data_IF_672186022598
#
_entry.id   IF_672186022598
#
_cell.length_a   1.000
_cell.length_b   1.000
_cell.length_c   1.000
_cell.angle_alpha   90.00
_cell.angle_beta   90.00
_cell.angle_gamma   90.00
#
_symmetry.space_group_name_H-M   'P 1'
#
loop_
_entity.id
_entity.type
_entity.pdbx_description
1 polymer ?
#
# COMPACT_ATOMS: atom_id res chain seq x y z
N UNK A 1 -14.44 25.37 -41.34
CA UNK A 1 -12.78 25.78 -40.99
C UNK A 1 -11.81 24.73 -40.69
N UNK A 2 -10.63 25.14 -40.97
CA UNK A 2 -9.86 24.10 -40.87
C UNK A 2 -8.98 24.27 -39.41
N UNK A 3 -9.04 22.78 -38.70
CA UNK A 3 -9.24 22.29 -37.37
C UNK A 3 -7.70 23.34 -36.97
N UNK A 4 -6.49 23.17 -37.66
CA UNK A 4 -5.33 24.58 -36.97
C UNK A 4 -5.89 25.82 -36.65
N UNK A 5 -6.72 26.39 -37.96
CA UNK A 5 -7.21 28.07 -37.64
C UNK A 5 -7.87 27.88 -36.26
N UNK A 6 -9.21 27.16 -36.09
CA UNK A 6 -9.64 26.87 -34.97
C UNK A 6 -8.93 26.88 -33.36
N UNK A 7 -7.77 25.65 -33.70
CA UNK A 7 -7.03 25.69 -32.12
C UNK A 7 -5.81 27.06 -32.07
N UNK A 8 -5.47 27.95 -33.18
CA UNK A 8 -5.22 29.05 -32.87
C UNK A 8 -5.61 30.58 -32.59
N UNK A 9 -7.07 30.28 -33.00
CA UNK A 9 -8.13 31.45 -32.83
C UNK A 9 -8.54 30.87 -31.02
N UNK A 10 -8.13 29.65 -30.57
CA UNK A 10 -8.82 29.54 -29.15
C UNK A 10 -7.80 29.83 -28.08
N UNK A 11 -6.43 29.89 -28.87
CA UNK A 11 -5.23 30.33 -28.20
C UNK A 11 -5.03 31.44 -28.04
N UNK A 12 -5.28 32.50 -29.01
CA UNK A 12 -5.42 34.09 -29.02
C UNK A 12 -6.28 34.55 -28.08
N UNK A 13 -7.61 33.89 -27.73
CA UNK A 13 -8.74 34.38 -27.89
C UNK A 13 -8.15 34.08 -25.82
N UNK A 14 -7.78 33.02 -24.98
CA UNK A 14 -6.93 32.38 -23.76
C UNK A 14 -6.29 33.25 -23.53
N UNK A 15 -5.33 33.81 -24.50
CA UNK A 15 -4.29 34.68 -23.69
C UNK A 15 -4.96 35.82 -23.81
N UNK A 16 -5.55 36.45 -24.69
CA UNK A 16 -6.20 37.83 -24.73
C UNK A 16 -6.99 38.08 -22.78
N UNK A 17 -7.89 37.21 -22.24
CA UNK A 17 -8.38 37.17 -21.53
C UNK A 17 -8.18 36.23 -20.56
N UNK A 18 -6.43 36.65 -20.15
CA UNK A 18 -5.77 35.75 -18.76
C UNK A 18 -6.70 34.84 -18.02
N UNK A 19 -7.36 35.84 -16.60
CA UNK A 19 -8.10 35.43 -15.90
C UNK A 19 -9.06 34.71 -15.61
N UNK A 20 -9.53 35.14 -16.71
CA UNK A 20 -10.65 34.43 -16.92
C UNK A 20 -10.71 32.80 -17.47
N UNK A 21 -9.52 32.51 -18.76
CA UNK A 21 -8.83 31.69 -19.05
C UNK A 21 -8.39 30.76 -17.53
N UNK A 22 -7.49 31.05 -17.19
CA UNK A 22 -6.87 30.99 -15.27
C UNK A 22 -7.96 30.16 -14.28
N UNK A 23 -8.83 30.87 -14.36
CA UNK A 23 -10.06 30.60 -13.56
C UNK A 23 -11.02 29.64 -13.95
N UNK A 24 -10.95 29.57 -15.39
CA UNK A 24 -12.00 28.25 -16.00
C UNK A 24 -10.91 26.69 -15.66
N UNK A 25 -9.65 26.73 -16.33
CA UNK A 25 -8.71 25.88 -15.65
C UNK A 25 -8.40 25.61 -14.32
N UNK A 26 -8.77 26.67 -13.73
CA UNK A 26 -8.40 26.23 -12.09
C UNK A 26 -9.36 24.95 -11.49
N UNK A 27 -10.56 24.59 -11.78
CA UNK A 27 -11.45 23.33 -11.51
C UNK A 27 -11.13 22.18 -11.77
N UNK A 28 -10.07 22.23 -13.30
CA UNK A 28 -9.60 21.13 -13.61
C UNK A 28 -8.45 20.66 -13.30
N UNK A 29 -7.88 21.83 -12.90
CA UNK A 29 -6.18 21.48 -12.54
C UNK A 29 -6.25 20.84 -11.37
N UNK A 30 -7.17 21.85 -10.54
CA UNK A 30 -7.32 21.27 -8.91
C UNK A 30 -7.88 19.57 -9.06
N UNK A 31 -8.89 19.34 -10.09
CA UNK A 31 -9.44 18.02 -10.32
C UNK A 31 -8.01 16.69 -10.50
N UNK A 32 -7.77 17.08 -11.46
CA UNK A 32 -6.50 16.32 -12.53
C UNK A 32 -5.39 15.88 -11.51
N UNK A 33 -5.23 17.12 -10.78
CA UNK A 33 -3.98 17.10 -9.40
C UNK A 33 -4.42 16.55 -8.69
N UNK A 34 -5.29 16.73 -8.14
CA UNK A 34 -5.64 15.54 -6.86
C UNK A 34 -6.25 14.27 -7.07
N UNK A 35 -6.72 13.69 -8.46
CA UNK A 35 -6.82 12.91 -9.28
C UNK A 35 -5.45 11.96 -9.15
N UNK A 36 -4.55 12.96 -9.55
CA UNK A 36 -3.26 12.16 -9.79
C UNK A 36 -2.26 11.40 -8.28
N UNK A 37 -2.69 13.01 -7.54
CA UNK A 37 -2.05 12.48 -6.58
C UNK A 37 -2.51 11.39 -5.44
N UNK A 38 -3.93 11.19 -5.33
CA UNK A 38 -4.61 10.45 -4.44
C UNK A 38 -4.25 9.25 -4.98
N UNK A 39 -4.27 9.08 -6.49
CA UNK A 39 -4.33 7.27 -6.83
C UNK A 39 -3.16 7.47 -6.97
N UNK A 40 -1.71 7.98 -7.12
CA UNK A 40 -0.55 7.46 -6.66
C UNK A 40 0.07 7.33 -5.61
N UNK A 41 -0.39 8.10 -4.62
CA UNK A 41 -0.33 7.45 -3.46
C UNK A 41 -0.79 5.98 -2.87
N UNK A 42 -2.20 5.65 -3.29
CA UNK A 42 -2.89 4.99 -2.97
C UNK A 42 -2.20 3.38 -3.89
N UNK A 43 -1.81 3.32 -4.85
CA UNK A 43 -0.94 2.92 -5.80
C UNK A 43 0.37 2.75 -4.63
N UNK A 44 1.38 3.58 -4.88
CA UNK A 44 2.60 3.37 -3.60
C UNK A 44 2.40 2.90 -2.21
N UNK A 45 1.07 2.77 -1.70
CA UNK A 45 0.70 1.93 -0.53
C UNK A 45 0.83 0.89 -0.96
N UNK A 46 -0.20 0.38 -1.80
CA UNK A 46 -0.28 -1.15 -2.08
C UNK A 46 0.99 -1.56 -2.78
N UNK A 47 1.71 -1.30 -3.68
CA UNK A 47 3.12 -1.33 -3.92
C UNK A 47 4.03 -1.85 -2.62
N UNK A 48 4.14 -0.90 -1.95
CA UNK A 48 4.58 -1.10 -0.55
C UNK A 48 4.50 -2.74 0.20
N UNK A 49 2.75 -2.31 0.35
CA UNK A 49 2.32 -3.80 1.53
C UNK A 49 2.83 -4.85 0.80
N UNK A 50 3.27 -5.23 -1.06
CA UNK A 50 3.03 -5.70 -1.45
C UNK A 50 4.89 -5.89 -1.46
N UNK A 51 5.56 -5.49 -1.34
CA UNK A 51 7.02 -5.33 -1.59
C UNK A 51 7.56 -5.94 0.20
N UNK A 52 6.38 -5.37 1.24
CA UNK A 52 6.81 -6.12 2.79
C UNK A 52 6.17 -7.63 2.72
N UNK A 53 4.96 -7.90 2.12
CA UNK A 53 4.93 -9.67 2.15
C UNK A 53 5.47 -10.03 1.08
N UNK A 54 6.26 -9.57 0.07
CA UNK A 54 7.11 -10.67 -0.47
C UNK A 54 8.69 -10.54 -0.12
N UNK A 55 9.02 -9.78 0.83
CA UNK A 55 9.75 -9.84 1.64
C UNK A 55 10.00 -11.14 2.56
N UNK A 56 8.68 -10.89 3.42
CA UNK A 56 7.93 -12.21 4.10
C UNK A 56 8.32 -13.72 3.63
N UNK A 57 8.08 -13.84 2.40
CA UNK A 57 8.55 -15.41 1.26
C UNK A 57 6.89 -15.42 1.00
N UNK A 58 6.33 -15.45 -0.11
CA UNK A 58 5.04 -16.27 -0.38
C UNK A 58 4.53 -17.41 -0.14
N UNK A 59 5.39 -18.31 0.26
CA UNK A 59 5.55 -19.54 0.75
C UNK A 59 5.16 -19.49 1.93
N UNK A 60 5.09 -18.50 3.00
CA UNK A 60 5.35 -18.93 4.71
C UNK A 60 3.81 -19.44 4.64
N UNK A 61 3.30 -20.48 5.67
CA UNK A 61 1.58 -20.67 5.93
C UNK A 61 2.12 -20.71 7.53
N UNK A 62 1.31 -19.18 8.39
CA UNK A 62 1.40 -19.33 10.09
C UNK A 62 0.32 -20.20 10.21
N UNK A 63 0.30 -21.17 11.36
CA UNK A 63 -0.29 -21.78 12.33
C UNK A 63 -0.77 -21.15 13.23
N UNK A 64 -1.92 -20.67 13.82
CA UNK A 64 -1.84 -20.16 15.39
C UNK A 64 -2.92 -21.38 15.59
N UNK A 65 -2.59 -21.54 16.71
CA UNK A 65 -3.75 -22.55 17.65
C UNK A 65 -4.01 -22.46 18.98
N UNK A 66 -5.07 -21.37 19.05
CA UNK A 66 -6.03 -20.98 19.81
C UNK A 66 -6.71 -21.90 20.68
N UNK A 67 -6.31 -23.25 21.08
CA UNK A 67 -6.52 -24.25 21.92
C UNK A 67 -7.45 -23.79 23.06
N UNK A 68 -8.82 -24.45 23.07
CA UNK A 68 -9.40 -24.55 24.87
C UNK A 68 -9.16 -24.89 25.73
N UNK A 69 -8.56 -23.73 26.70
CA UNK A 69 -8.02 -24.42 27.94
C UNK A 69 -8.27 -25.46 28.99
N UNK A 70 -9.31 -25.57 28.19
CA UNK A 70 -10.17 -26.68 29.40
C UNK A 70 -10.67 -28.34 28.73
N UNK A 71 -10.14 -28.89 27.76
CA UNK A 71 -10.05 -30.19 27.35
C UNK A 71 -8.60 -30.62 26.62
N UNK A 72 -8.41 -32.13 26.31
CA UNK A 72 -7.20 -32.88 26.08
C UNK A 72 -6.65 -32.71 24.87
N UNK A 73 -7.00 -31.03 24.04
CA UNK A 73 -6.62 -31.04 22.87
C UNK A 73 -5.82 -29.72 22.60
N UNK A 74 -4.83 -30.51 22.96
CA UNK A 74 -3.06 -29.84 22.71
C UNK A 74 -2.54 -30.43 21.81
N UNK A 75 -1.46 -29.76 20.81
CA UNK A 75 -1.03 -30.43 19.85
C UNK A 75 0.53 -30.23 20.45
N UNK A 76 1.14 -31.08 20.40
CA UNK A 76 2.52 -31.41 20.68
C UNK A 76 3.54 -30.84 20.02
N UNK A 77 5.17 -31.33 20.26
CA UNK A 77 5.64 -30.69 19.36
C UNK A 77 6.00 -31.78 18.20
N UNK A 78 5.85 -33.14 18.63
CA UNK A 78 6.23 -34.01 17.44
C UNK A 78 5.09 -34.03 16.68
N UNK A 79 3.84 -34.11 16.94
CA UNK A 79 2.87 -33.78 16.20
C UNK A 79 2.55 -32.59 15.28
N UNK A 80 3.32 -31.44 15.40
CA UNK A 80 3.55 -30.39 14.91
C UNK A 80 5.10 -30.46 13.71
N UNK A 81 5.92 -31.32 14.10
CA UNK A 81 6.94 -31.75 13.72
C UNK A 81 6.84 -32.26 12.32
N UNK A 82 5.58 -33.57 12.65
CA UNK A 82 5.02 -34.37 11.53
C UNK A 82 4.60 -33.85 10.59
N UNK A 83 4.61 -32.02 10.28
CA UNK A 83 3.92 -31.62 8.93
C UNK A 83 5.39 -31.45 7.88
N UNK A 84 6.21 -31.53 8.30
CA UNK A 84 7.66 -32.14 7.63
C UNK A 84 7.77 -33.24 6.93
N UNK A 85 6.63 -34.40 7.48
CA UNK A 85 6.42 -35.17 6.22
C UNK A 85 5.69 -35.04 4.83
N UNK A 86 4.81 -34.09 5.16
CA UNK A 86 3.83 -33.66 3.61
C UNK A 86 5.31 -33.35 2.64
N UNK A 87 5.04 -34.16 0.81
CA UNK A 87 5.70 -33.33 0.10
C UNK A 87 5.92 -31.80 -0.04
N UNK A 88 4.91 -31.22 0.35
CA UNK A 88 4.08 -30.23 -0.02
C UNK A 88 5.44 -28.83 1.23
N UNK A 89 5.83 -29.56 2.50
CA UNK A 89 6.30 -28.79 3.18
C UNK A 89 7.54 -29.10 3.19
N UNK A 90 8.84 -27.23 2.96
CA UNK A 90 10.32 -27.81 3.03
C UNK A 90 10.63 -28.03 4.56
N UNK A 91 10.12 -26.85 5.40
CA UNK A 91 10.34 -26.82 6.83
C UNK A 91 9.58 -26.23 7.85
N UNK A 92 9.26 -27.20 9.02
CA UNK A 92 8.04 -26.50 10.31
C UNK A 92 9.04 -25.79 11.66
N UNK A 93 9.14 -24.45 11.98
CA UNK A 93 9.06 -23.93 12.70
C UNK A 93 8.30 -23.91 13.66
N UNK A 94 7.97 -24.26 14.95
CA UNK A 94 7.00 -24.16 15.92
C UNK A 94 7.81 -23.02 17.14
N UNK A 95 7.06 -22.21 17.36
CA UNK A 95 7.62 -21.18 18.05
C UNK A 95 6.81 -21.07 19.79
N UNK A 96 7.00 -20.73 20.61
CA UNK A 96 6.43 -20.59 21.84
C UNK A 96 6.93 -19.18 22.30
N UNK A 97 6.10 -18.18 22.36
CA UNK A 97 6.17 -16.83 22.75
C UNK A 97 6.08 -16.74 24.43
N UNK A 98 6.71 -15.33 25.10
CA UNK A 98 6.43 -14.79 25.89
C UNK A 98 6.78 -13.66 26.07
N UNK A 99 6.77 -12.90 27.54
CA UNK A 99 7.41 -11.47 27.56
C UNK A 99 7.71 -11.21 29.13
N UNK A 100 9.21 -10.60 29.06
CA UNK A 100 10.37 -10.66 29.93
C UNK A 100 11.36 -9.67 30.13
N UNK A 101 12.00 -9.45 30.79
CA UNK A 101 12.62 -8.41 31.22
C UNK A 101 13.99 -8.87 30.73
N UNK A 102 15.23 -8.19 29.72
CA UNK A 102 16.07 -8.20 29.55
C UNK A 102 17.17 -7.28 29.95
N UNK A 103 18.20 -7.48 30.94
CA UNK A 103 19.43 -6.98 31.31
C UNK A 103 20.79 -7.62 31.50
N UNK A 104 21.39 -6.03 31.18
CA UNK A 104 23.56 -6.03 30.86
C UNK A 104 23.43 -4.92 32.16
N UNK A 105 24.38 -5.67 33.38
CA UNK A 105 24.48 -4.44 34.42
C UNK A 105 23.77 -3.75 35.00
N UNK A 106 23.91 -2.09 34.49
CA UNK A 106 22.94 -0.93 35.24
C UNK A 106 21.78 -1.15 34.26
N UNK A 107 21.87 -1.69 33.02
CA UNK A 107 20.92 -1.07 31.40
C UNK A 107 19.39 -2.72 31.52
N UNK A 108 18.69 -2.19 31.49
CA UNK A 108 17.22 -2.97 31.60
C UNK A 108 16.02 -2.51 30.89
N UNK A 109 16.05 -3.72 29.67
CA UNK A 109 14.33 -2.92 28.73
C UNK A 109 13.49 -4.29 29.52
N UNK A 110 12.29 -3.35 29.54
CA UNK A 110 11.17 -4.36 30.05
C UNK A 110 10.30 -4.47 28.73
N UNK A 111 9.65 -5.93 29.17
CA UNK A 111 8.81 -6.03 27.78
C UNK A 111 9.15 -6.36 26.67
N UNK A 112 10.03 -7.49 26.81
CA UNK A 112 10.96 -7.55 26.06
C UNK A 112 10.01 -9.08 25.19
N UNK A 113 10.04 -9.15 23.72
CA UNK A 113 9.30 -10.11 23.89
C UNK A 113 10.33 -11.51 23.30
N UNK A 114 10.15 -12.35 23.81
CA UNK A 114 10.85 -13.55 23.98
C UNK A 114 10.40 -14.58 23.44
N UNK A 115 10.96 -15.14 22.22
CA UNK A 115 10.86 -16.11 21.69
C UNK A 115 11.36 -17.37 21.43
N UNK A 116 10.89 -18.51 21.56
CA UNK A 116 11.38 -19.74 21.83
C UNK A 116 11.11 -20.18 20.31
N UNK A 117 12.62 -20.75 19.67
CA UNK A 117 12.48 -21.17 18.30
C UNK A 117 13.74 -22.25 17.93
N UNK A 118 13.39 -23.11 16.52
CA UNK A 118 14.37 -24.11 16.36
C UNK A 118 15.22 -23.54 15.50
N UNK A 119 16.22 -24.06 14.92
CA UNK A 119 17.17 -23.66 14.03
C UNK A 119 16.63 -23.74 12.87
N UNK A 120 15.47 -24.14 12.23
CA UNK A 120 14.69 -23.82 10.85
C UNK A 120 14.03 -22.46 11.08
N UNK A 121 13.92 -21.84 12.22
CA UNK A 121 13.27 -20.66 12.06
C UNK A 121 14.30 -19.60 11.06
N UNK A 122 15.19 -19.95 10.95
CA UNK A 122 16.35 -19.35 10.49
C UNK A 122 15.79 -19.04 8.50
N UNK A 123 15.70 -20.32 8.19
CA UNK A 123 15.18 -20.80 7.59
C UNK A 123 14.21 -20.37 6.87
N UNK A 124 12.63 -20.42 7.88
CA UNK A 124 11.25 -20.75 7.66
C UNK A 124 11.29 -18.50 7.51
N UNK A 125 11.93 -18.12 8.48
CA UNK A 125 11.22 -16.49 8.65
C UNK A 125 12.32 -15.93 8.28
N UNK A 126 13.88 -16.52 6.86
CA UNK A 126 14.15 -15.95 5.85
C UNK A 126 15.31 -14.84 7.09
N UNK A 127 15.24 -15.21 8.31
CA UNK A 127 16.17 -13.87 9.13
C UNK A 127 17.68 -14.30 8.84
N UNK A 128 18.10 -12.86 9.00
CA UNK A 128 19.69 -13.09 8.73
C UNK A 128 20.23 -11.87 9.87
N UNK A 129 21.74 -13.30 10.24
CA UNK A 129 22.83 -12.62 11.26
C UNK A 129 23.41 -11.72 10.81
N UNK A 130 23.22 -10.23 11.14
CA UNK A 130 24.15 -9.56 11.54
C UNK A 130 26.00 -9.39 12.48
N UNK A 131 25.86 -11.13 13.27
CA UNK A 131 27.31 -10.73 13.96
C UNK A 131 27.05 -12.19 14.83
N UNK A 132 28.12 -12.96 14.69
CA UNK A 132 28.14 -14.21 15.51
C UNK A 132 27.16 -15.17 14.65
N UNK A 133 26.02 -16.26 15.28
CA UNK A 133 25.59 -17.41 14.78
C UNK A 133 24.22 -17.42 15.12
N UNK A 134 23.69 -18.09 14.21
CA UNK A 134 22.36 -18.26 14.92
C UNK A 134 22.43 -19.72 16.18
N UNK A 135 20.93 -20.24 16.55
CA UNK A 135 20.78 -21.29 17.33
C UNK A 135 21.21 -22.25 16.43
N UNK A 136 21.52 -23.59 16.81
CA UNK A 136 22.00 -24.59 16.28
C UNK A 136 21.31 -25.92 16.98
N UNK A 137 20.95 -27.16 16.17
CA UNK A 137 20.75 -28.47 17.22
C UNK A 137 21.46 -28.60 18.54
N UNK A 138 22.74 -28.78 18.29
CA UNK A 138 22.86 -29.10 19.57
C UNK A 138 22.42 -27.75 21.15
N UNK A 139 22.19 -26.81 20.31
CA UNK A 139 21.48 -25.92 21.86
C UNK A 139 20.34 -26.26 22.24
N UNK A 140 19.58 -27.09 21.19
CA UNK A 140 18.11 -27.36 21.31
C UNK A 140 18.29 -28.97 22.01
N UNK A 141 19.08 -29.61 21.86
CA UNK A 141 19.49 -30.95 22.58
C UNK A 141 19.72 -30.92 23.70
N UNK A 142 21.05 -29.86 23.80
CA UNK A 142 21.43 -29.73 25.24
C UNK A 142 20.89 -28.67 26.40
N UNK A 143 19.77 -27.94 25.61
CA UNK A 143 18.96 -27.08 26.06
C UNK A 143 19.84 -26.01 26.55
N UNK A 144 20.40 -25.75 25.59
CA UNK A 144 21.99 -24.00 26.26
C UNK A 144 21.18 -23.02 26.42
N UNK A 145 21.59 -22.67 27.36
CA UNK A 145 20.88 -20.96 27.45
C UNK A 145 22.07 -19.95 26.97
N UNK A 146 21.50 -20.09 25.55
CA UNK A 146 22.15 -19.48 24.35
C UNK A 146 21.02 -18.79 24.43
N UNK A 147 21.07 -17.15 24.02
CA UNK A 147 20.23 -15.97 22.91
C UNK A 147 20.94 -15.30 21.86
N UNK A 148 20.16 -15.44 21.27
CA UNK A 148 20.43 -14.42 19.96
C UNK A 148 19.24 -12.97 19.99
N UNK A 149 20.05 -11.68 20.00
CA UNK A 149 19.45 -10.78 20.31
C UNK A 149 18.70 -10.01 18.99
N UNK A 150 17.33 -9.76 18.87
CA UNK A 150 17.15 -8.29 17.68
C UNK A 150 18.20 -7.11 17.92
N UNK A 151 18.36 -6.51 16.65
CA UNK A 151 19.60 -4.95 16.56
C UNK A 151 19.37 -4.05 17.65
N UNK A 152 17.88 -3.57 17.89
CA UNK A 152 17.51 -2.67 19.11
C UNK A 152 17.89 -2.90 20.65
N UNK A 153 17.89 -4.27 20.80
CA UNK A 153 17.90 -5.16 21.54
C UNK A 153 19.33 -5.04 22.18
N UNK A 154 20.18 -5.51 21.12
CA UNK A 154 21.73 -5.37 21.40
C UNK A 154 22.87 -4.28 21.53
N UNK A 155 21.94 -2.99 20.84
CA UNK A 155 22.11 -1.55 20.91
C UNK A 155 21.84 -0.95 22.06
N UNK A 156 20.57 -1.35 22.91
CA UNK A 156 20.34 -0.86 24.26
C UNK A 156 21.16 -1.14 25.30
N UNK A 157 21.45 -2.67 25.41
CA UNK A 157 21.81 -3.15 25.79
C UNK A 157 23.32 -3.00 26.22
N UNK A 158 24.37 -2.83 25.23
CA UNK A 158 25.50 -2.86 24.91
C UNK A 158 26.29 -1.71 24.10
N UNK A 159 25.42 -0.71 23.69
CA UNK A 159 25.59 0.13 22.95
C UNK A 159 26.61 -0.03 21.49
N UNK A 160 27.26 0.53 21.50
CA UNK A 160 28.25 0.06 20.23
C UNK A 160 29.37 -1.07 19.99
N UNK A 161 29.09 -1.73 21.59
CA UNK A 161 30.58 -3.16 22.23
C UNK A 161 29.60 -4.52 21.59
N UNK A 162 30.71 -4.97 21.15
CA UNK A 162 30.20 -6.66 20.90
C UNK A 162 29.73 -6.94 21.70
N UNK A 163 28.24 -7.64 21.31
CA UNK A 163 27.62 -7.88 22.21
C UNK A 163 27.47 -9.86 22.40
N UNK A 164 28.25 -10.40 21.38
CA UNK A 164 28.41 -11.69 21.06
C UNK A 164 29.68 -12.29 21.82
N UNK A 165 29.12 -13.33 22.46
CA UNK A 165 30.42 -14.07 23.84
C UNK A 165 29.60 -13.55 24.87
N UNK A 166 29.10 -12.35 25.28
CA UNK A 166 28.89 -11.85 26.46
C UNK A 166 27.73 -12.56 27.28
N UNK A 167 27.68 -12.07 28.08
CA UNK A 167 26.03 -12.81 28.99
C UNK A 167 25.22 -11.47 29.64
N UNK A 168 23.87 -12.04 29.00
CA UNK A 168 22.55 -11.09 29.13
C UNK A 168 21.79 -11.86 30.63
N UNK A 169 21.10 -11.05 31.28
CA UNK A 169 19.96 -11.53 32.24
C UNK A 169 18.55 -11.58 31.92
N UNK A 170 17.66 -12.64 31.60
CA UNK A 170 16.58 -12.88 31.11
C UNK A 170 15.56 -13.18 32.17
N UNK A 171 14.72 -12.10 33.06
CA UNK A 171 14.64 -12.62 34.38
C UNK A 171 14.88 -13.15 35.43
N UNK A 172 16.47 -12.37 35.54
CA UNK A 172 17.52 -12.99 36.25
C UNK A 172 17.90 -14.01 36.17
N UNK A 173 17.50 -15.33 35.11
CA UNK A 173 18.11 -16.53 34.55
C UNK A 173 19.68 -15.37 33.11
N UNK A 174 20.65 -16.27 33.45
CA UNK A 174 21.98 -16.27 32.67
C UNK A 174 21.65 -16.53 31.44
N UNK A 175 22.19 -16.01 30.35
CA UNK A 175 22.29 -16.44 29.01
C UNK A 175 23.18 -15.65 28.15
N UNK A 176 24.00 -17.17 27.18
CA UNK A 176 25.05 -16.23 26.51
C UNK A 176 24.75 -15.82 25.33
N UNK A 177 25.22 -14.67 24.81
CA UNK A 177 24.54 -14.33 23.66
C UNK A 177 25.62 -14.71 22.28
N UNK A 178 24.97 -15.77 21.69
CA UNK A 178 25.82 -16.02 20.40
C UNK A 178 25.38 -15.16 18.79
N UNK A 179 24.72 -14.41 19.13
CA UNK A 179 24.40 -13.85 17.86
C UNK A 179 23.65 -12.64 17.61
N UNK A 180 23.47 -11.65 16.59
CA UNK A 180 22.85 -10.48 16.41
C UNK A 180 21.79 -10.39 15.11
N UNK A 181 20.78 -10.49 15.49
CA UNK A 181 19.99 -10.34 13.87
C UNK A 181 20.17 -8.83 13.16
N UNK A 182 20.07 -9.19 12.15
CA UNK A 182 20.09 -8.35 11.41
C UNK A 182 19.08 -7.21 11.06
N UNK A 183 19.35 -5.98 11.25
CA UNK A 183 17.97 -4.78 11.31
C UNK A 183 17.07 -5.20 9.77
N UNK A 184 16.09 -4.86 10.63
CA UNK A 184 15.15 -5.32 9.40
C UNK A 184 14.35 -3.81 9.02
N UNK A 185 14.11 -3.10 10.35
CA UNK A 185 13.80 -2.02 10.55
C UNK A 185 12.25 -2.08 10.90
N UNK A 186 11.65 -0.65 11.16
CA UNK A 186 10.07 -0.49 11.82
C UNK A 186 8.94 -1.06 10.76
N UNK A 187 9.05 -2.25 10.37
CA UNK A 187 7.53 -2.49 9.72
C UNK A 187 6.58 -3.04 10.75
N UNK A 188 5.26 -2.84 10.41
CA UNK A 188 3.99 -2.85 10.46
C UNK A 188 3.47 -3.56 11.43
N UNK A 189 4.35 -5.03 11.64
CA UNK A 189 4.37 -5.87 12.78
C UNK A 189 5.48 -6.37 13.53
N UNK A 190 4.97 -6.10 14.97
CA UNK A 190 6.13 -6.61 15.80
C UNK A 190 7.67 -6.77 15.61
N UNK A 191 8.07 -5.29 15.75
CA UNK A 191 9.93 -4.92 15.53
C UNK A 191 10.51 -6.87 16.25
N UNK A 192 11.50 -7.06 15.07
CA UNK A 192 12.35 -8.54 14.84
C UNK A 192 13.22 -7.67 15.64
N UNK A 193 13.55 -6.27 15.28
CA UNK A 193 14.58 -6.18 16.54
C UNK A 193 14.38 -5.67 17.81
N UNK A 194 13.36 -5.84 18.28
CA UNK A 194 13.03 -5.94 19.46
C UNK A 194 13.06 -6.79 20.30
N UNK A 195 13.14 -8.03 19.46
CA UNK A 195 12.78 -9.30 20.31
C UNK A 195 14.12 -10.43 20.62
N UNK A 196 13.83 -11.19 21.74
CA UNK A 196 14.89 -12.30 21.43
C UNK A 196 14.69 -13.59 21.62
N UNK A 197 15.81 -14.18 20.60
CA UNK A 197 15.41 -15.28 20.31
C UNK A 197 16.42 -16.65 21.45
N UNK A 198 15.48 -17.65 21.85
CA UNK A 198 16.29 -18.71 22.32
C UNK A 198 15.87 -19.81 22.34
N UNK A 199 16.93 -20.81 22.60
CA UNK A 199 16.32 -22.12 21.95
C UNK A 199 14.99 -23.01 22.52
N UNK A 200 14.10 -23.46 21.57
CA UNK A 200 12.97 -23.75 21.85
C UNK A 200 12.65 -24.63 22.90
N UNK A 201 13.18 -25.79 23.41
CA UNK A 201 13.28 -26.70 24.37
C UNK A 201 13.85 -26.02 25.70
N UNK A 202 14.68 -24.58 25.71
CA UNK A 202 14.90 -24.03 26.91
C UNK A 202 13.49 -22.91 26.86
N UNK A 203 13.36 -22.36 25.82
CA UNK A 203 11.94 -21.57 26.15
C UNK A 203 10.91 -21.82 26.89
N UNK A 204 10.54 -23.40 26.27
CA UNK A 204 9.12 -24.11 27.00
C UNK A 204 9.16 -24.47 28.52
N UNK A 205 10.80 -24.82 29.14
CA UNK A 205 11.06 -24.49 30.41
C UNK A 205 10.92 -23.47 31.03
N UNK A 206 11.46 -22.39 30.57
CA UNK A 206 11.86 -20.92 30.83
C UNK A 206 10.79 -20.43 31.26
N UNK A 207 9.50 -20.18 30.34
CA UNK A 207 8.35 -19.57 30.29
C UNK A 207 7.14 -20.75 30.97
N UNK A 208 7.61 -21.81 31.26
CA UNK A 208 6.60 -23.30 31.77
C UNK A 208 5.25 -22.96 31.03
N UNK A 209 5.52 -23.21 29.50
CA UNK A 209 4.45 -23.26 28.18
C UNK A 209 4.72 -24.28 27.62
N UNK A 210 4.24 -25.57 27.89
CA UNK A 210 4.47 -26.87 26.88
C UNK A 210 3.71 -27.18 25.49
N UNK A 211 2.83 -26.16 25.73
CA UNK A 211 1.90 -26.00 24.61
C UNK A 211 2.23 -25.07 23.25
N UNK A 212 2.02 -25.64 22.20
CA UNK A 212 2.66 -25.04 21.11
C UNK A 212 1.27 -23.64 20.62
N UNK A 213 1.37 -22.45 20.56
CA UNK A 213 0.36 -21.99 19.95
C UNK A 213 0.60 -20.91 18.80
N UNK A 214 2.06 -21.47 17.93
CA UNK A 214 2.22 -20.46 17.27
C UNK A 214 2.96 -21.52 16.14
N UNK A 215 2.81 -21.79 14.98
CA UNK A 215 4.06 -22.47 14.07
C UNK A 215 4.22 -21.99 12.92
N UNK A 216 4.87 -21.83 12.39
CA UNK A 216 5.58 -21.18 11.13
C UNK A 216 5.72 -22.46 9.98
N UNK A 217 5.33 -22.76 8.83
CA UNK A 217 5.25 -23.53 8.11
C UNK A 217 5.89 -22.72 6.79
N UNK A 218 7.27 -23.42 6.19
CA UNK A 218 7.51 -23.19 4.99
C UNK A 218 7.24 -24.55 3.84
N UNK A 219 6.68 -23.68 2.87
CA UNK A 219 6.11 -24.98 1.90
C UNK A 219 7.01 -24.52 0.70
N UNK A 220 7.21 -25.79 -0.30
CA UNK A 220 8.51 -25.88 -0.86
C UNK A 220 8.12 -25.21 -2.20
N UNK A 221 7.27 -25.05 -2.46
CA UNK A 221 6.84 -23.45 -4.11
C UNK A 221 5.53 -23.01 -3.46
N UNK A 222 5.12 -22.15 -4.25
CA UNK A 222 3.71 -21.09 -4.26
C UNK A 222 2.63 -22.19 -4.86
N UNK A 223 3.12 -23.17 -5.46
CA UNK A 223 2.37 -24.11 -5.90
C UNK A 223 1.63 -25.02 -4.90
N UNK A 224 2.21 -25.04 -3.85
CA UNK A 224 1.94 -26.26 -3.09
C UNK A 224 1.50 -25.42 -2.07
N UNK A 225 1.30 -24.51 -1.61
CA UNK A 225 1.05 -23.32 -0.39
C UNK A 225 -1.00 -24.33 -0.16
N UNK A 226 -1.88 -24.08 -1.32
CA UNK A 226 -3.20 -24.18 -0.95
C UNK A 226 -3.11 -25.69 -0.57
N UNK A 227 -2.81 -26.35 -1.10
CA UNK A 227 -2.48 -28.18 -0.83
C UNK A 227 -1.98 -28.43 0.09
N UNK A 228 -1.07 -27.36 0.75
CA UNK A 228 -0.44 -27.56 2.11
C UNK A 228 -1.29 -27.38 3.14
N UNK A 229 -1.25 -26.03 3.08
CA UNK A 229 -2.93 -25.63 4.19
C UNK A 229 -3.99 -26.68 3.89
N UNK A 230 -4.02 -27.06 3.11
CA UNK A 230 -5.48 -28.24 3.03
C UNK A 230 -5.75 -29.16 4.05
N UNK A 231 -3.79 -29.66 4.19
CA UNK A 231 -3.51 -31.00 4.72
C UNK A 231 -3.46 -31.10 6.23
N UNK A 232 -3.14 -29.33 6.71
CA UNK A 232 -2.42 -29.14 7.94
C UNK A 232 -4.10 -28.58 8.75
N UNK A 233 -5.05 -28.16 7.99
CA UNK A 233 -6.40 -27.71 8.34
C UNK A 233 -6.58 -28.83 8.33
N UNK A 234 -6.81 -29.75 7.83
CA UNK A 234 -7.74 -31.60 7.74
C UNK A 234 -6.93 -32.00 8.95
N UNK A 235 -5.57 -31.79 9.01
CA UNK A 235 -5.07 -32.56 10.38
C UNK A 235 -5.41 -31.90 11.63
N UNK A 236 -5.35 -30.38 12.01
CA UNK A 236 -5.94 -29.75 13.03
C UNK A 236 -8.10 -29.94 13.09
N UNK A 237 -8.41 -30.16 12.29
CA UNK A 237 -10.17 -30.21 11.96
C UNK A 237 -9.82 -31.33 13.12
N UNK A 238 -9.42 -33.03 12.70
CA UNK A 238 -9.17 -33.91 13.47
C UNK A 238 -8.47 -34.03 14.47
N UNK A 239 -7.82 -33.04 14.97
CA UNK A 239 -6.90 -33.34 16.42
C UNK A 239 -8.07 -32.11 17.44
N UNK A 240 -8.71 -31.51 16.49
CA UNK A 240 -9.64 -30.76 17.66
C UNK A 240 -11.80 -31.27 17.11
N UNK A 241 -11.41 -32.13 17.51
CA UNK A 241 -13.04 -32.93 17.03
C UNK A 241 -14.02 -32.30 15.70
N UNK A 242 -13.08 -31.17 15.30
CA UNK A 242 -14.27 -30.25 13.90
C UNK A 242 -14.16 -29.28 14.66
N UNK A 243 -13.39 -28.50 15.94
CA UNK A 243 -13.94 -27.26 16.31
C UNK A 243 -12.91 -26.59 15.46
N UNK A 244 -13.28 -26.03 14.15
CA UNK A 244 -12.43 -24.78 13.62
C UNK A 244 -12.87 -23.23 14.27
N UNK A 245 -12.72 -23.23 15.12
CA UNK A 245 -12.57 -21.90 16.34
C UNK A 245 -10.99 -22.03 16.94
N UNK A 246 -10.35 -23.32 16.96
CA UNK A 246 -9.56 -23.72 17.72
C UNK A 246 -8.15 -23.52 16.77
N UNK A 247 -7.95 -23.41 16.01
CA UNK A 247 -7.10 -23.10 14.98
C UNK A 247 -7.14 -22.27 14.12
N UNK A 248 -6.30 -21.24 13.40
CA UNK A 248 -5.98 -20.65 12.22
C UNK A 248 -4.90 -20.83 11.48
N UNK A 249 -5.06 -21.47 10.21
CA UNK A 249 -4.08 -21.65 9.03
C UNK A 249 -4.41 -20.72 8.24
N UNK A 250 -3.13 -19.65 7.77
CA UNK A 250 -2.97 -18.60 7.09
C UNK A 250 -1.95 -18.23 6.43
N UNK A 251 -1.62 -18.12 5.19
CA UNK A 251 -0.87 -17.86 4.35
C UNK A 251 -0.29 -16.21 4.19
N UNK A 252 0.79 -15.54 3.98
CA UNK A 252 1.36 -14.22 4.01
C UNK A 252 0.46 -13.25 3.21
N UNK A 253 -0.06 -14.82 2.24
CA UNK A 253 -0.61 -13.72 0.84
C UNK A 253 -2.43 -13.25 1.14
N UNK A 254 -2.79 -14.12 1.73
CA UNK A 254 -3.87 -13.83 1.45
C UNK A 254 -4.21 -12.42 3.00
N UNK A 255 -3.58 -12.13 3.76
CA UNK A 255 -3.31 -10.83 4.07
C UNK A 255 -2.76 -9.56 3.45
N UNK A 256 -2.07 -10.20 2.77
CA UNK A 256 -1.52 -9.30 1.38
C UNK A 256 -2.44 -8.90 0.79
N UNK A 257 -3.60 -9.49 -0.02
CA UNK A 257 -4.76 -9.27 -0.55
C UNK A 257 -5.80 -8.68 -0.04
N UNK A 258 -5.44 -9.08 1.17
CA UNK A 258 -6.43 -8.10 2.01
C UNK A 258 -6.31 -6.71 2.43
N UNK A 259 -5.15 -6.00 2.69
CA UNK A 259 -4.67 -5.12 2.96
C UNK A 259 -4.91 -4.40 1.11
N UNK A 260 -4.02 -4.78 0.33
CA UNK A 260 -4.10 -4.42 -0.83
C UNK A 260 -5.54 -4.07 -1.21
N UNK A 261 -6.35 -4.87 -1.31
CA UNK A 261 -8.41 -4.48 -1.56
C UNK A 261 -8.50 -3.25 -0.60
N UNK A 262 -8.15 -3.46 0.51
CA UNK A 262 -8.60 -2.21 1.36
C UNK A 262 -8.11 -1.06 0.64
N UNK A 263 -6.64 -0.74 0.04
CA UNK A 263 -6.43 -0.60 -0.48
C UNK A 263 -6.79 0.46 -1.40
N UNK A 264 -7.37 -0.43 -2.50
CA UNK A 264 -7.44 -0.53 -3.62
C UNK A 264 -8.84 0.03 -3.75
N UNK A 265 -10.04 -0.02 -2.58
CA UNK A 265 -11.02 0.81 -2.08
C UNK A 265 -10.90 1.91 -1.46
N UNK A 266 -9.64 2.19 -1.50
CA UNK A 266 -9.68 3.88 -0.55
C UNK A 266 -9.53 4.94 -1.71
N UNK A 267 -8.05 4.50 -2.60
CA UNK A 267 -8.09 4.73 -3.77
C UNK A 267 -9.39 5.01 -4.72
N UNK A 268 -10.28 4.05 -4.87
CA UNK A 268 -11.22 4.40 -5.57
C UNK A 268 -12.03 5.30 -4.95
N UNK A 269 -12.38 5.25 -3.71
CA UNK A 269 -13.28 6.27 -3.25
C UNK A 269 -12.73 7.40 -3.74
N UNK A 270 -11.33 8.10 -2.80
CA UNK A 270 -10.79 8.92 -3.43
C UNK A 270 -10.62 9.51 -4.88
N UNK A 271 -10.64 8.48 -5.70
CA UNK A 271 -10.74 8.95 -7.19
C UNK A 271 -11.82 9.34 -7.47
N UNK A 272 -12.94 8.70 -7.28
CA UNK A 272 -14.47 9.05 -7.47
C UNK A 272 -15.07 10.57 -6.50
N UNK A 273 -14.46 11.10 -5.32
CA UNK A 273 -14.22 12.41 -4.87
C UNK A 273 -13.43 13.14 -5.87
N UNK A 274 -12.31 12.96 -6.55
CA UNK A 274 -11.40 13.90 -7.15
C UNK A 274 -12.25 13.95 -8.59
N UNK A 275 -12.86 12.69 -8.95
CA UNK A 275 -13.92 12.67 -9.93
C UNK A 275 -15.23 13.93 -9.84
N UNK A 276 -15.52 14.23 -8.71
CA UNK A 276 -16.73 14.93 -8.80
C UNK A 276 -16.21 16.23 -9.00
N UNK A 277 -15.05 16.67 -8.54
CA UNK A 277 -14.22 17.80 -8.26
C UNK A 277 -13.92 18.52 -9.85
N UNK A 278 -13.46 17.15 -10.89
CA UNK A 278 -13.48 17.03 -12.05
C UNK A 278 -15.01 17.70 -12.56
N UNK A 279 -16.39 17.11 -12.39
CA UNK A 279 -17.13 17.63 -12.65
C UNK A 279 -17.86 19.01 -12.14
N UNK A 280 -17.15 19.49 -10.85
CA UNK A 280 -17.26 20.89 -10.41
C UNK A 280 -16.58 21.87 -11.23
N UNK A 281 -15.58 21.67 -11.76
CA UNK A 281 -14.64 21.67 -12.81
C UNK A 281 -15.47 22.50 -14.36
N UNK A 282 -16.02 21.21 -14.54
CA UNK A 282 -16.71 21.31 -15.89
C UNK A 282 -18.12 22.23 -16.21
N UNK A 283 -18.79 22.36 -14.71
CA UNK A 283 -19.72 23.02 -14.51
C UNK A 283 -19.24 24.97 -14.69
N UNK A 284 -17.88 24.95 -14.36
CA UNK A 284 -16.92 26.22 -14.13
C UNK A 284 -16.73 26.94 -15.66
N UNK A 285 -16.51 25.85 -16.72
CA UNK A 285 -16.13 25.48 -18.18
C UNK A 285 -17.88 26.36 -19.08
N UNK A 286 -18.69 25.31 -18.54
CA UNK A 286 -19.93 25.99 -19.04
C UNK A 286 -20.20 27.44 -18.50
N UNK A 287 -20.42 27.98 -17.36
CA UNK A 287 -20.86 28.61 -16.42
C UNK A 287 -19.97 30.47 -17.52
N UNK A 288 -18.73 29.92 -17.74
CA UNK A 288 -17.96 31.18 -18.70
C UNK A 288 -18.07 30.94 -19.81
N UNK A 289 -18.14 29.37 -20.35
CA UNK A 289 -18.27 29.98 -22.16
C UNK A 289 -19.74 30.59 -22.56
N UNK A 290 -21.06 30.00 -21.23
CA UNK A 290 -22.15 30.58 -21.39
C UNK A 290 -22.15 32.65 -21.55
N UNK A 291 -21.03 33.06 -20.36
CA UNK A 291 -21.28 34.85 -20.17
C UNK A 291 -19.83 34.81 -21.59
N UNK A 292 -18.84 33.92 -21.88
CA UNK A 292 -18.31 34.26 -23.18
C UNK A 292 -19.24 34.41 -24.57
N UNK A 293 -20.37 33.66 -24.99
CA UNK A 293 -20.92 33.69 -25.58
C UNK A 293 -21.45 35.04 -25.61
N UNK A 294 -22.43 35.31 -24.56
CA UNK A 294 -23.30 36.49 -24.11
C UNK A 294 -22.50 37.89 -24.62
N UNK A 295 -20.98 38.04 -24.53
CA UNK A 295 -19.96 39.36 -24.55
C UNK A 295 -19.92 39.32 -26.06
N UNK A 296 -19.75 38.09 -26.60
CA UNK A 296 -19.26 38.14 -28.24
C UNK A 296 -20.54 37.80 -29.00
N UNK A 297 -21.75 38.07 -28.51
CA UNK A 297 -22.78 37.99 -28.91
C UNK A 297 -23.03 38.50 -31.07
N UNK A 298 -22.46 40.26 -30.66
CA UNK A 298 -22.31 40.86 -31.75
C UNK A 298 -21.36 40.79 -32.72
N UNK A 299 -20.37 39.74 -32.21
CA UNK A 299 -19.34 39.15 -33.05
C UNK A 299 -19.75 37.74 -33.80
N UNK A 300 -20.41 37.02 -32.87
CA UNK A 300 -21.03 36.04 -33.74
C UNK A 300 -22.30 36.30 -34.64
N UNK A 301 -23.20 37.05 -34.47
CA UNK A 301 -23.71 37.40 -35.31
C UNK A 301 -23.53 38.07 -36.81
N UNK A 302 -21.87 38.95 -36.53
CA UNK A 302 -21.25 39.71 -38.37
C UNK A 302 -21.19 37.90 -38.56
N UNK A 303 -20.08 37.10 -38.15
CA UNK A 303 -19.81 36.34 -38.90
C UNK A 303 -20.88 35.29 -39.18
N UNK A 304 -22.18 35.23 -38.82
CA UNK A 304 -23.23 34.42 -39.80
C UNK A 304 -23.42 35.29 -40.66
N UNK A 305 -23.83 36.70 -40.40
CA UNK A 305 -24.19 37.53 -41.64
C UNK A 305 -23.20 37.62 -42.91
N UNK A 306 -22.33 37.08 -42.81
CA UNK A 306 -21.41 37.04 -43.70
C UNK A 306 -20.83 35.88 -44.31
N UNK A 307 -22.47 34.60 -43.62
CA UNK A 307 -21.95 33.39 -44.27
C UNK A 307 -21.81 32.30 -43.41
N UNK A 308 -21.06 32.39 -42.34
CA UNK A 308 -20.46 31.50 -41.45
C UNK A 308 -21.45 30.52 -41.04
N UNK A 309 -21.40 28.98 -40.96
CA UNK A 309 -22.63 28.13 -40.61
C UNK A 309 -22.66 27.75 -39.26
N UNK A 310 -23.60 26.97 -39.34
CA UNK A 310 -23.51 27.07 -37.60
C UNK A 310 -23.12 25.47 -37.05
N UNK A 311 -22.73 24.78 -37.94
CA UNK A 311 -21.43 24.15 -37.72
C UNK A 311 -19.80 24.66 -37.20
N UNK A 312 -19.45 25.86 -38.33
CA UNK A 312 -18.23 26.25 -37.82
C UNK A 312 -18.30 26.90 -36.80
N UNK A 313 -19.18 28.05 -36.22
CA UNK A 313 -19.48 28.43 -34.99
C UNK A 313 -19.59 27.17 -33.44
N UNK A 314 -20.10 26.47 -33.87
CA UNK A 314 -20.93 25.38 -32.96
C UNK A 314 -18.87 24.32 -33.14
N UNK A 315 -18.06 24.20 -33.95
CA UNK A 315 -16.44 23.59 -33.85
C UNK A 315 -16.00 24.72 -33.20
N UNK A 316 -15.74 25.52 -33.56
CA UNK A 316 -15.31 26.97 -32.87
C UNK A 316 -15.18 27.03 -31.40
N UNK A 317 -16.34 27.22 -30.69
CA UNK A 317 -17.14 27.09 -29.51
C UNK A 317 -16.21 25.63 -28.18
N UNK A 318 -16.61 24.38 -29.05
CA UNK A 318 -16.13 23.58 -28.77
C UNK A 318 -14.59 22.83 -29.32
N UNK A 319 -13.52 23.85 -29.72
CA UNK A 319 -12.30 23.59 -29.64
C UNK A 319 -11.98 24.44 -28.73
N UNK A 320 -12.51 25.94 -28.38
CA UNK A 320 -12.07 26.63 -26.92
C UNK A 320 -11.81 25.90 -25.79
N UNK A 321 -13.61 25.57 -25.71
CA UNK A 321 -13.23 24.32 -24.90
C UNK A 321 -12.86 23.13 -24.44
N UNK A 322 -12.16 22.58 -25.29
CA UNK A 322 -11.36 21.18 -25.73
C UNK A 322 -9.96 22.13 -25.36
N UNK A 323 -9.60 22.57 -25.84
CA UNK A 323 -8.01 23.38 -25.38
C UNK A 323 -7.84 24.00 -24.08
N UNK A 324 -9.29 24.28 -23.52
CA UNK A 324 -8.74 24.85 -21.88
C UNK A 324 -8.85 23.55 -20.88
N UNK A 325 -9.70 22.58 -21.60
CA UNK A 325 -9.70 21.69 -20.58
C UNK A 325 -8.44 20.66 -20.66
N UNK A 326 -7.67 20.72 -22.10
CA UNK A 326 -6.43 19.60 -22.32
C UNK A 326 -5.45 20.54 -21.79
N UNK A 327 -5.56 21.90 -21.75
CA UNK A 327 -4.10 22.77 -20.78
C UNK A 327 -4.40 22.57 -19.27
N UNK A 328 -5.76 23.13 -18.86
CA UNK A 328 -5.99 22.81 -17.70
C UNK A 328 -5.49 20.93 -17.19
N UNK A 329 -5.37 20.33 -17.57
CA UNK A 329 -5.67 18.47 -17.46
C UNK A 329 -4.16 18.73 -17.71
N UNK A 330 -3.21 19.44 -18.62
CA UNK A 330 -2.15 18.81 -18.85
C UNK A 330 -0.90 19.86 -17.61
N UNK A 331 -1.94 21.31 -16.99
CA UNK A 331 -1.06 21.89 -15.72
C UNK A 331 -1.51 21.23 -14.77
N UNK A 332 -2.70 20.25 -14.34
CA UNK A 332 -2.90 19.15 -13.43
C UNK A 332 -2.00 18.17 -13.25
N UNK A 333 -2.14 17.85 -14.39
CA UNK A 333 -0.78 16.41 -14.16
C UNK A 333 0.92 16.72 -13.93
N UNK A 334 1.19 18.46 -14.05
CA UNK A 334 2.42 18.87 -13.95
C UNK A 334 2.33 18.95 -12.54
N UNK A 335 1.27 19.50 -11.88
CA UNK A 335 1.30 19.94 -10.13
C UNK A 335 0.85 18.56 -9.60
N UNK A 336 0.14 17.10 -10.31
CA UNK A 336 -0.52 16.54 -9.21
C UNK A 336 0.85 15.35 -9.11
N UNK A 337 2.32 15.32 -10.30
CA UNK A 337 3.15 14.54 -10.41
C UNK A 337 4.06 15.55 -9.39
N UNK A 338 4.17 16.27 -9.07
CA UNK A 338 4.71 17.85 -8.65
C UNK A 338 4.31 17.31 -7.24
N UNK A 339 3.23 17.35 -6.96
CA UNK A 339 2.36 17.33 -5.17
C UNK A 339 2.84 15.70 -4.93
N UNK A 340 2.41 14.96 -5.87
CA UNK A 340 2.82 13.54 -5.46
C UNK A 340 4.18 13.41 -4.56
N UNK A 341 5.01 13.87 -5.51
CA UNK A 341 6.78 13.58 -5.23
C UNK A 341 6.75 14.54 -3.63
N UNK A 342 6.42 15.88 -3.83
CA UNK A 342 6.81 16.37 -2.44
C UNK A 342 5.72 15.65 -1.08
N UNK A 343 4.61 15.07 -1.92
CA UNK A 343 3.88 14.18 -0.27
C UNK A 343 5.06 13.26 -0.14
N UNK A 344 5.86 12.48 -1.28
CA UNK A 344 6.64 11.51 -0.78
C UNK A 344 7.37 11.62 0.35
N UNK A 345 7.86 12.95 0.18
CA UNK A 345 9.08 13.52 0.78
C UNK A 345 8.80 13.46 2.90
N UNK A 346 7.33 14.27 2.72
CA UNK A 346 6.81 14.86 3.90
C UNK A 346 6.28 14.04 4.62
N UNK A 347 5.52 12.89 4.04
CA UNK A 347 5.31 11.86 4.75
C UNK A 347 5.76 10.54 4.57
N UNK A 348 7.35 10.47 4.11
CA UNK A 348 8.23 9.13 4.07
C UNK A 348 7.24 7.80 3.58
N UNK A 349 5.86 8.43 2.62
CA UNK A 349 5.41 7.41 1.89
C UNK A 349 5.81 7.02 0.29
N UNK A 350 6.30 5.87 0.17
CA UNK A 350 6.00 5.32 -1.11
C UNK A 350 5.32 6.04 -2.20
N UNK A 351 5.49 6.26 -3.28
CA UNK A 351 4.49 7.29 -4.35
C UNK A 351 4.93 6.57 -5.71
N UNK A 352 4.00 5.78 -6.49
CA UNK A 352 4.29 5.46 -7.72
C UNK A 352 3.20 5.73 -8.51
N UNK A 353 3.79 6.67 -9.52
CA UNK A 353 3.40 7.43 -10.86
C UNK A 353 2.68 6.31 -11.24
N UNK A 354 1.29 6.31 -11.66
CA UNK A 354 0.43 5.42 -12.61
C UNK A 354 -0.22 6.10 -13.66
N UNK A 355 0.78 5.97 -15.21
CA UNK A 355 0.41 6.34 -16.23
C UNK A 355 -0.36 6.06 -16.91
N UNK A 356 -1.38 5.06 -16.37
CA UNK A 356 -2.87 4.64 -16.24
C UNK A 356 -3.31 5.94 -16.47
N UNK A 357 -3.43 5.70 -14.58
CA UNK A 357 -3.99 6.88 -14.37
C UNK A 357 -3.84 8.31 -14.82
N UNK A 358 -3.06 8.97 -15.24
CA UNK A 358 -2.73 10.42 -15.96
C UNK A 358 -3.30 10.21 -16.90
N UNK A 359 -3.07 9.30 -17.94
CA UNK A 359 -4.04 9.07 -19.49
C UNK A 359 -5.27 8.99 -19.12
N UNK A 360 -6.09 8.17 -17.79
CA UNK A 360 -7.58 8.13 -17.90
C UNK A 360 -7.64 9.93 -17.34
N UNK A 361 -7.00 10.52 -16.13
CA UNK A 361 -7.60 11.98 -15.90
C UNK A 361 -7.32 12.70 -16.99
N UNK A 362 -6.63 12.71 -17.94
CA UNK A 362 -6.48 13.52 -18.63
C UNK A 362 -7.34 13.44 -19.68
N UNK A 363 -7.83 12.24 -20.33
CA UNK A 363 -8.68 11.50 -21.40
C UNK A 363 -10.06 12.26 -20.92
N UNK A 364 -10.38 12.05 -19.46
CA UNK A 364 -11.19 12.38 -18.55
C UNK A 364 -11.56 13.75 -18.57
N UNK A 365 -10.49 14.61 -18.55
CA UNK A 365 -10.78 16.28 -18.18
C UNK A 365 -11.44 16.53 -19.83
N UNK A 366 -10.91 16.25 -20.72
CA UNK A 366 -11.18 15.90 -22.23
C UNK A 366 -12.57 16.07 -22.31
N UNK A 367 -13.10 14.98 -21.89
CA UNK A 367 -14.27 14.61 -21.98
C UNK A 367 -15.66 15.31 -21.42
N UNK A 368 -14.92 15.76 -20.27
CA UNK A 368 -15.45 17.19 -19.39
C UNK A 368 -16.09 18.16 -20.14
N UNK A 369 -14.42 18.92 -20.62
CA UNK A 369 -14.79 20.64 -21.45
C UNK A 369 -15.80 20.00 -22.40
N UNK A 370 -15.42 18.89 -23.08
CA UNK A 370 -16.06 18.90 -24.30
C UNK A 370 -17.90 18.85 -24.05
N UNK A 371 -17.86 17.75 -23.19
CA UNK A 371 -19.62 17.71 -22.74
C UNK A 371 -20.48 18.96 -22.08
N UNK A 372 -19.52 19.86 -21.21
CA UNK A 372 -20.49 20.99 -20.86
C UNK A 372 -19.64 21.66 -21.62
N UNK A 373 -18.76 21.85 -22.64
CA UNK A 373 -18.81 22.70 -23.89
C UNK A 373 -19.89 22.62 -24.97
N UNK A 374 -20.86 21.65 -24.99
CA UNK A 374 -21.63 21.23 -26.07
C UNK A 374 -23.21 22.21 -25.67
N UNK A 375 -23.43 22.48 -25.01
CA UNK A 375 -24.64 23.89 -24.51
C UNK A 375 -24.06 25.13 -24.77
N UNK A 376 -23.34 25.84 -24.17
CA UNK A 376 -22.67 27.00 -24.78
C UNK A 376 -22.59 27.30 -25.77
N UNK A 377 -21.87 26.49 -26.85
CA UNK A 377 -21.33 26.16 -28.12
C UNK A 377 -22.70 25.90 -28.86
N UNK A 378 -23.71 25.07 -28.77
CA UNK A 378 -24.96 25.02 -29.63
C UNK A 378 -26.05 26.27 -29.37
N UNK A 379 -25.96 26.79 -27.96
CA UNK A 379 -26.51 28.15 -27.87
C UNK A 379 -25.89 29.49 -29.11
N UNK A 380 -24.54 29.15 -28.48
CA UNK A 380 -24.20 30.52 -29.42
C UNK A 380 -24.00 30.15 -31.32
N UNK A 381 -23.93 28.86 -31.62
CA UNK A 381 -24.50 28.65 -32.81
C UNK A 381 -25.80 28.31 -33.39
N UNK A 382 -26.81 28.36 -32.43
CA UNK A 382 -28.50 28.98 -32.84
C UNK A 382 -28.73 30.48 -33.09
N UNK A 383 -28.01 31.38 -32.41
CA UNK A 383 -28.32 32.84 -32.69
C UNK A 383 -28.78 33.06 -33.73
N UNK A 384 -29.52 34.19 -33.71
CA UNK A 384 -30.08 34.98 -35.04
C UNK A 384 -29.16 36.21 -36.04
N UNK A 385 -28.95 36.21 -37.03
CA UNK A 385 -28.03 37.29 -36.90
C UNK A 385 -28.22 38.47 -37.03
N UNK A 386 -29.55 38.92 -36.93
CA UNK A 386 -30.97 39.98 -37.24
C UNK A 386 -30.86 40.33 -35.61
N UNK A 387 -31.10 39.16 -34.10
CA UNK A 387 -31.25 39.23 -32.88
C UNK A 387 -29.81 40.15 -32.48
N UNK A 388 -28.95 39.36 -32.94
CA UNK A 388 -27.35 39.05 -32.47
C UNK A 388 -26.70 40.72 -32.93
N UNK A 389 -27.46 41.44 -34.35
CA UNK A 389 -26.85 42.66 -34.65
C UNK A 389 -27.63 43.90 -33.99
N UNK A 390 -29.13 44.16 -33.26
CA UNK A 390 -29.33 44.56 -32.69
C UNK A 390 -29.19 45.18 -31.14
N UNK A 391 -28.05 44.57 -30.38
CA UNK A 391 -28.17 44.64 -29.00
C UNK A 391 -26.44 45.43 -29.13
#
# INVERSE_FOLDING_TARGET
MKLGQAVKIAYKNIVSNKLRAFLTMLGIIIGVSAVIALVSLGQGASQSVSDDVSSLGTTMVSVNIQGNSTTEEVVDYDEVMAFEEYSEVEAVSPTVSGSGTVKNGTTSKDSVSISGVTPAYEDVQMTTISSGRFILDIDQENRNKVVVLGSNVATELFGFTSSVGNEVKIDGTTFKVVGVLSEQGEELQGSVDDMVLIPFTTAQRFLGQTVINSVDVKMASEETVEIGMEKIERFLYNQFSGDETSYNVRNQSDIAEALTSVTDTMTLLLAGIAGISLIVGGIGIMNIMLVSVTERTREIGIRKAIGAKKKDILTQFLIEATVLSGLGGLLGVLIGIGSAEALSIILDMAVSISWLAVGVAVSFSIVIGVAFGIFPANKAANLSPLEALRH
#
